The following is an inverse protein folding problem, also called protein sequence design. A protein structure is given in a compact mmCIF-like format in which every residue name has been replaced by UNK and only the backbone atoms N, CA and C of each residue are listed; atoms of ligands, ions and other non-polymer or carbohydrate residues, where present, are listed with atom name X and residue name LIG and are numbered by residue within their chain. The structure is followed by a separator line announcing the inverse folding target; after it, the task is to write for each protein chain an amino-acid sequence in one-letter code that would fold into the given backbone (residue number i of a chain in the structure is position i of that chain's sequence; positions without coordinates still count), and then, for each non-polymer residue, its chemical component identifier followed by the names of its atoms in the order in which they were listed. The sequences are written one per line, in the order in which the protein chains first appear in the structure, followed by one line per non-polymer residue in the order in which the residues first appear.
data_IF_247201860312
#
_entry.id   IF_247201860312
#
_cell.length_a   1.000
_cell.length_b   1.000
_cell.length_c   1.000
_cell.angle_alpha   90.00
_cell.angle_beta   90.00
_cell.angle_gamma   90.00
#
_symmetry.space_group_name_H-M   'P 1'
#
loop_
_entity.id
_entity.type
_entity.pdbx_description
1 polymer ?
#
# COMPACT_ATOMS: atom_id res chain seq x y z
N UNK A 1 -55.32 1.95 12.42
CA UNK A 1 -53.71 2.20 12.74
C UNK A 1 -53.53 3.24 13.23
N UNK A 2 -53.00 3.51 14.51
CA UNK A 2 -52.88 4.36 15.34
C UNK A 2 -51.44 5.00 15.03
N UNK A 3 -51.35 6.61 14.98
CA UNK A 3 -49.98 7.35 14.27
C UNK A 3 -49.49 6.93 15.48
N UNK A 4 -49.06 6.32 16.22
CA UNK A 4 -48.14 6.07 17.08
C UNK A 4 -47.35 4.91 16.23
N UNK A 5 -48.24 3.66 15.92
CA UNK A 5 -47.41 2.36 14.92
C UNK A 5 -46.80 3.00 14.36
N UNK A 6 -47.26 3.68 13.57
CA UNK A 6 -46.61 4.11 12.22
C UNK A 6 -45.39 5.06 12.54
N UNK A 7 -44.91 5.80 12.99
CA UNK A 7 -43.83 5.62 13.81
C UNK A 7 -42.78 5.02 14.40
N UNK A 8 -43.38 3.92 15.27
CA UNK A 8 -42.10 2.94 15.34
C UNK A 8 -41.95 2.34 14.69
N UNK A 9 -42.95 1.78 13.37
CA UNK A 9 -42.19 1.13 12.02
C UNK A 9 -41.14 2.09 11.46
N UNK A 10 -41.33 3.21 11.18
CA UNK A 10 -40.09 4.14 10.77
C UNK A 10 -38.70 4.45 11.72
N UNK A 11 -39.04 4.26 12.68
CA UNK A 11 -37.47 3.84 13.49
C UNK A 11 -36.65 2.82 13.21
N UNK A 12 -37.16 1.35 12.97
CA UNK A 12 -36.84 0.64 12.97
C UNK A 12 -35.79 0.40 11.23
N UNK A 13 -36.31 0.93 10.47
CA UNK A 13 -35.47 1.29 9.06
C UNK A 13 -33.81 1.31 9.34
N UNK A 14 -33.67 2.47 9.98
CA UNK A 14 -32.30 3.23 10.30
C UNK A 14 -31.24 2.18 11.00
N UNK A 15 -31.10 0.96 11.00
CA UNK A 15 -29.95 0.51 10.83
C UNK A 15 -28.95 0.28 10.04
N UNK A 16 -28.62 1.06 9.58
CA UNK A 16 -27.03 1.61 8.90
C UNK A 16 -26.56 0.34 9.03
N UNK A 17 -26.59 -0.78 8.42
CA UNK A 17 -25.08 -1.56 8.55
C UNK A 17 -24.15 -0.76 8.19
N UNK A 18 -23.21 -0.66 9.40
CA UNK A 18 -21.80 0.04 9.13
C UNK A 18 -20.93 -1.34 8.52
N UNK A 19 -20.85 -1.04 6.60
CA UNK A 19 -20.33 -2.01 5.96
C UNK A 19 -18.66 -1.83 6.20
N UNK A 20 -17.85 -2.63 7.10
CA UNK A 20 -16.94 -2.62 7.44
C UNK A 20 -16.15 -2.59 6.25
N UNK A 21 -15.25 -1.55 5.63
CA UNK A 21 -14.51 -1.04 4.81
C UNK A 21 -13.56 -1.86 4.51
N UNK A 22 -12.76 -3.22 5.12
CA UNK A 22 -12.03 -4.31 5.36
C UNK A 22 -12.34 -5.85 5.65
N UNK A 23 -11.96 -6.37 5.55
CA UNK A 23 -12.41 -8.03 5.45
C UNK A 23 -10.88 -8.40 6.83
N UNK A 24 -11.17 -9.36 7.69
CA UNK A 24 -10.37 -9.74 8.05
C UNK A 24 -11.23 -11.10 8.65
N UNK A 25 -9.91 -12.40 8.66
CA UNK A 25 -10.44 -13.71 8.96
C UNK A 25 -10.99 -13.84 10.29
N UNK A 26 -11.98 -14.56 10.29
CA UNK A 26 -12.64 -15.16 11.45
C UNK A 26 -11.75 -15.64 12.70
N UNK A 27 -11.40 -15.47 14.14
CA UNK A 27 -10.59 -16.18 14.64
C UNK A 27 -9.24 -15.42 14.71
N UNK A 28 -8.38 -14.45 13.79
CA UNK A 28 -7.63 -13.79 13.44
C UNK A 28 -6.68 -13.52 14.74
N UNK A 29 -7.20 -13.13 15.75
CA UNK A 29 -6.31 -12.83 17.01
C UNK A 29 -6.28 -14.66 17.41
N UNK A 30 -6.23 -15.48 17.22
CA UNK A 30 -5.86 -16.70 17.37
C UNK A 30 -4.54 -17.00 17.14
N UNK A 31 -4.65 -16.74 15.46
CA UNK A 31 -3.73 -16.89 14.74
C UNK A 31 -2.67 -15.77 14.80
N UNK A 32 -2.98 -15.02 15.02
CA UNK A 32 -2.06 -13.84 15.47
C UNK A 32 -1.09 -13.98 16.57
N UNK A 33 -1.57 -14.50 17.89
CA UNK A 33 -0.80 -15.30 18.39
C UNK A 33 0.59 -16.25 18.22
N UNK A 34 0.29 -16.85 17.46
CA UNK A 34 0.99 -17.48 16.96
C UNK A 34 2.30 -16.78 15.83
N UNK A 35 2.09 -15.54 15.20
CA UNK A 35 3.14 -14.97 14.67
C UNK A 35 3.98 -14.25 15.63
N UNK A 36 5.50 -13.80 15.26
CA UNK A 36 6.21 -12.80 15.85
C UNK A 36 6.45 -11.99 15.07
N UNK A 37 7.15 -11.95 14.16
CA UNK A 37 7.47 -11.06 12.99
C UNK A 37 6.71 -11.40 11.46
N UNK A 38 6.29 -9.92 11.15
CA UNK A 38 5.95 -9.86 9.61
C UNK A 38 7.07 -9.05 9.32
N UNK A 39 6.56 -9.22 7.69
CA UNK A 39 7.49 -8.18 6.72
C UNK A 39 6.50 -7.71 5.56
N UNK A 40 6.77 -6.04 5.92
CA UNK A 40 6.48 -4.95 4.35
C UNK A 40 7.16 -5.29 2.57
N UNK A 41 6.52 -6.38 2.27
CA UNK A 41 6.89 -6.47 0.98
C UNK A 41 7.05 -5.24 -0.09
N UNK A 42 8.42 -4.74 -0.47
CA UNK A 42 8.25 -4.31 -1.60
C UNK A 42 6.49 -4.13 -2.63
N UNK A 43 6.18 -2.73 -3.10
CA UNK A 43 5.03 -2.51 -3.03
C UNK A 43 4.53 -3.17 -5.08
N UNK A 44 3.36 -3.98 -5.29
CA UNK A 44 3.61 -3.85 -6.41
C UNK A 44 3.17 -2.89 -7.04
N UNK A 45 3.83 -2.33 -8.49
CA UNK A 45 3.51 -1.07 -8.99
C UNK A 45 2.63 -1.33 -10.70
N UNK A 46 1.75 -0.75 -10.66
CA UNK A 46 0.75 -1.76 -11.62
C UNK A 46 0.50 -0.32 -12.23
N UNK A 47 0.95 0.76 -13.64
CA UNK A 47 0.53 1.51 -14.33
C UNK A 47 -0.47 1.02 -15.41
N UNK A 48 -1.50 1.45 -15.78
CA UNK A 48 -2.71 1.53 -16.33
C UNK A 48 -2.79 2.54 -17.02
N UNK A 49 -2.20 3.61 -17.35
CA UNK A 49 -1.91 4.75 -17.76
C UNK A 49 -1.35 4.90 -19.45
N UNK A 50 -1.61 5.94 -19.87
CA UNK A 50 -0.43 5.80 -20.97
C UNK A 50 0.72 5.92 -20.84
N UNK A 51 1.64 5.25 -21.46
CA UNK A 51 3.28 6.07 -21.21
C UNK A 51 3.62 6.68 -21.55
N UNK A 52 4.73 7.58 -21.01
CA UNK A 52 5.06 8.57 -21.45
C UNK A 52 6.09 8.57 -22.75
N UNK A 53 6.03 9.18 -23.89
CA UNK A 53 6.78 8.74 -25.18
C UNK A 53 7.98 8.70 -25.55
N UNK A 54 9.00 9.73 -24.70
CA UNK A 54 9.54 10.01 -24.66
C UNK A 54 10.56 9.14 -23.52
N UNK A 55 10.27 8.36 -22.94
CA UNK A 55 10.95 8.10 -21.87
C UNK A 55 10.75 6.28 -21.84
N UNK A 56 12.44 5.86 -21.88
CA UNK A 56 12.79 4.72 -22.56
C UNK A 56 12.51 3.44 -21.38
N UNK A 57 11.99 1.64 -21.63
CA UNK A 57 10.92 1.40 -20.97
C UNK A 57 12.17 0.92 -19.48
N UNK A 58 13.39 0.74 -19.97
CA UNK A 58 13.98 0.78 -18.57
C UNK A 58 14.16 1.58 -17.64
N UNK A 59 13.69 2.75 -18.10
CA UNK A 59 13.45 4.09 -16.96
C UNK A 59 11.83 4.10 -16.22
N UNK A 60 10.83 3.14 -16.93
CA UNK A 60 9.74 3.44 -16.08
C UNK A 60 9.91 2.31 -15.60
N UNK A 61 10.85 1.40 -16.02
CA UNK A 61 10.59 -0.13 -15.07
C UNK A 61 11.52 0.83 -13.41
N UNK A 62 12.53 1.00 -13.25
CA UNK A 62 13.21 1.68 -12.66
C UNK A 62 12.28 2.84 -11.23
N UNK A 63 11.97 3.36 -12.57
CA UNK A 63 10.67 4.48 -11.56
C UNK A 63 9.78 3.77 -10.89
N UNK A 64 9.47 2.47 -11.44
CA UNK A 64 8.36 1.12 -10.45
C UNK A 64 9.30 0.84 -9.80
N UNK A 65 10.15 0.87 -9.56
CA UNK A 65 11.18 -0.09 -8.74
C UNK A 65 10.91 0.99 -7.46
N UNK A 66 11.35 1.99 -7.74
CA UNK A 66 11.64 3.51 -6.52
C UNK A 66 10.34 3.91 -6.08
N UNK A 67 9.35 3.80 -6.76
CA UNK A 67 7.84 3.99 -5.97
C UNK A 67 7.28 2.88 -5.36
N UNK A 68 7.64 1.79 -5.59
CA UNK A 68 8.01 0.42 -4.98
C UNK A 68 8.32 0.45 -3.65
N UNK A 69 9.70 0.95 -3.64
CA UNK A 69 10.25 1.06 -2.10
C UNK A 69 9.38 2.34 -1.50
N UNK A 70 9.27 3.51 -1.91
CA UNK A 70 9.07 4.44 -1.49
C UNK A 70 7.63 4.72 -0.89
N UNK A 71 6.72 3.52 -1.26
CA UNK A 71 5.37 3.36 -0.63
C UNK A 71 5.80 2.13 0.43
N UNK A 72 6.90 1.41 0.46
CA UNK A 72 7.06 0.08 1.37
C UNK A 72 7.55 1.08 2.66
N UNK A 73 8.67 1.56 2.29
CA UNK A 73 9.02 2.74 3.74
C UNK A 73 8.56 3.65 4.22
N UNK A 74 7.41 3.97 3.34
CA UNK A 74 6.50 4.72 4.24
C UNK A 74 5.19 4.27 4.78
N UNK A 75 5.29 2.64 4.05
CA UNK A 75 4.07 2.18 5.12
C UNK A 75 4.80 1.54 6.43
N UNK A 76 5.58 0.78 6.33
CA UNK A 76 6.72 0.32 7.35
C UNK A 76 6.51 1.84 8.80
N UNK A 77 7.27 2.79 8.42
CA UNK A 77 7.35 3.60 8.81
C UNK A 77 5.89 4.48 9.64
N UNK A 78 4.90 4.01 9.34
CA UNK A 78 3.40 4.58 9.71
C UNK A 78 3.18 3.16 10.78
N UNK A 79 3.59 2.02 10.57
CA UNK A 79 3.44 1.03 11.16
C UNK A 79 4.19 0.96 12.53
N UNK A 80 5.24 1.39 12.39
CA UNK A 80 6.21 1.73 13.72
C UNK A 80 5.68 2.86 14.24
N UNK A 81 5.45 3.97 13.44
CA UNK A 81 4.62 5.26 14.58
C UNK A 81 3.91 4.58 15.55
N UNK A 82 3.22 3.85 14.69
CA UNK A 82 1.94 3.03 15.88
C UNK A 82 2.06 2.28 16.75
N UNK A 83 3.01 1.59 16.67
CA UNK A 83 3.97 1.04 18.11
C UNK A 83 4.43 1.34 18.68
N UNK A 84 5.21 2.94 18.67
CA UNK A 84 5.61 3.69 19.92
C UNK A 84 5.05 4.56 20.72
N UNK A 85 3.42 4.71 19.93
CA UNK A 85 2.38 6.03 20.56
C UNK A 85 1.64 5.38 21.44
N UNK A 86 2.19 3.55 21.92
CA UNK A 86 1.14 3.45 23.23
C UNK A 86 -0.39 2.61 22.63
N UNK A 87 -0.24 2.78 21.19
CA UNK A 87 -1.09 1.99 20.55
C UNK A 87 -0.42 0.77 19.72
N UNK A 88 0.67 0.41 20.59
CA UNK A 88 1.31 -0.70 19.68
C UNK A 88 0.45 -1.82 19.26
N UNK A 89 1.27 -2.47 17.99
CA UNK A 89 0.98 -3.37 17.58
C UNK A 89 2.16 -4.46 18.00
N UNK A 90 0.94 -5.87 18.25
CA UNK A 90 1.92 -7.15 18.97
C UNK A 90 2.40 -7.54 18.20
N UNK A 91 3.16 -7.32 17.22
CA UNK A 91 4.01 -8.17 16.18
C UNK A 91 5.38 -7.34 15.85
N UNK A 92 6.38 -7.82 15.53
CA UNK A 92 7.61 -7.17 15.21
C UNK A 92 7.68 -7.32 13.73
N UNK A 93 8.01 -5.76 13.09
CA UNK A 93 8.65 -5.54 11.74
C UNK A 93 9.63 -5.90 11.66
N UNK A 94 10.05 -6.62 10.63
CA UNK A 94 11.08 -6.48 9.85
C UNK A 94 11.38 -5.33 9.22
N UNK A 95 13.15 -5.25 9.26
CA UNK A 95 13.29 -3.96 8.82
C UNK A 95 13.36 -3.83 7.37
N UNK A 96 12.81 -2.79 6.62
CA UNK A 96 13.01 -2.65 5.17
C UNK A 96 14.52 -3.16 4.19
N UNK A 97 15.44 -2.96 4.96
CA UNK A 97 16.43 -3.08 4.32
C UNK A 97 16.97 -4.22 4.60
N UNK A 98 16.67 -4.96 5.60
CA UNK A 98 16.67 -6.84 5.65
C UNK A 98 15.46 -7.38 4.36
N UNK A 99 14.67 -7.14 4.55
CA UNK A 99 13.13 -7.57 3.47
C UNK A 99 14.14 -7.35 1.74
N UNK A 100 14.83 -5.78 1.67
CA UNK A 100 14.74 -5.84 -0.01
C UNK A 100 16.10 -6.40 -0.21
N UNK A 101 17.21 -6.66 0.76
CA UNK A 101 17.93 -7.12 0.56
C UNK A 101 17.93 -8.67 0.49
N UNK A 102 17.14 -9.57 1.27
CA UNK A 102 17.39 -11.03 1.13
C UNK A 102 16.27 -11.34 -0.26
N UNK A 103 15.59 -10.33 -0.73
CA UNK A 103 15.08 -10.04 -2.04
C UNK A 103 15.48 -10.23 -2.99
N UNK A 104 16.32 -9.22 -3.55
CA UNK A 104 17.59 -9.09 -4.08
C UNK A 104 18.74 -9.68 -4.63
N UNK A 105 18.88 -10.13 -2.95
CA UNK A 105 20.17 -11.80 -3.09
C UNK A 105 19.02 -12.70 -4.15
N UNK A 106 17.94 -13.24 -3.79
CA UNK A 106 17.73 -14.06 -4.08
C UNK A 106 17.00 -13.92 -5.87
N UNK A 107 16.13 -13.10 -6.44
CA UNK A 107 15.96 -12.48 -7.29
C UNK A 107 15.18 -10.96 -7.69
N UNK A 108 15.01 -10.14 -8.63
CA UNK A 108 14.62 -8.90 -8.86
C UNK A 108 12.96 -8.99 -7.91
N UNK A 109 13.28 -7.36 -7.99
CA UNK A 109 12.33 -7.14 -7.00
C UNK A 109 10.73 -7.18 -7.66
N UNK A 110 10.44 -6.94 -9.02
CA UNK A 110 9.63 -7.92 -9.84
C UNK A 110 8.92 -8.69 -9.78
N UNK A 111 9.88 -10.28 -10.25
CA UNK A 111 9.99 -11.41 -9.82
C UNK A 111 9.18 -11.59 -8.54
N UNK A 112 9.94 -10.68 -7.39
CA UNK A 112 8.94 -11.20 -6.19
C UNK A 112 7.41 -10.80 -5.75
N UNK A 113 7.05 -9.93 -6.92
CA UNK A 113 5.52 -9.67 -7.30
C UNK A 113 4.96 -11.18 -7.43
N UNK A 114 5.53 -11.51 -8.53
CA UNK A 114 4.25 -13.32 -8.86
C UNK A 114 4.80 -14.12 -7.66
N UNK A 115 5.54 -14.39 -6.49
CA UNK A 115 5.89 -14.96 -5.49
C UNK A 115 4.54 -15.37 -4.64
N UNK A 116 4.49 -16.80 -4.05
CA UNK A 116 3.65 -17.13 -3.32
C UNK A 116 3.92 -16.25 -1.92
N UNK A 117 3.14 -16.09 -1.24
CA UNK A 117 3.12 -15.59 0.48
C UNK A 117 3.93 -16.69 1.24
N UNK A 118 4.09 -17.99 0.98
CA UNK A 118 4.54 -19.02 1.57
C UNK A 118 6.24 -19.15 1.36
N UNK A 119 6.70 -18.90 -0.15
CA UNK A 119 7.96 -19.25 -0.90
C UNK A 119 8.68 -17.46 -0.05
N UNK A 120 7.74 -16.15 -0.21
CA UNK A 120 8.08 -15.25 0.26
C UNK A 120 8.33 -15.08 1.85
N UNK A 121 7.21 -15.30 2.96
CA UNK A 121 7.89 -15.93 4.54
C UNK A 121 8.82 -16.51 4.10
N UNK A 122 8.85 -17.77 3.50
CA UNK A 122 10.02 -19.30 4.37
C UNK A 122 11.58 -17.70 3.89
N UNK A 123 11.65 -17.07 2.53
CA UNK A 123 12.95 -16.54 2.44
C UNK A 123 13.07 -15.37 3.14
N UNK A 124 12.49 -14.66 3.42
CA UNK A 124 12.48 -13.82 4.46
C UNK A 124 12.23 -14.02 5.90
N UNK A 125 12.17 -15.58 6.00
CA UNK A 125 12.23 -16.30 7.56
C UNK A 125 11.05 -15.14 8.86
N UNK A 126 9.87 -14.98 8.08
CA UNK A 126 8.82 -14.28 8.72
C UNK A 126 7.56 -15.15 8.58
N UNK A 127 6.47 -14.85 9.98
CA UNK A 127 5.51 -15.73 9.99
C UNK A 127 4.58 -14.98 9.26
N UNK A 128 4.46 -13.99 8.52
CA UNK A 128 3.20 -13.16 7.41
C UNK A 128 4.08 -12.12 7.19
N UNK A 129 3.31 -12.23 5.60
CA UNK A 129 3.40 -11.05 4.75
C UNK A 129 2.51 -10.24 4.37
N UNK A 130 2.89 -8.38 4.27
CA UNK A 130 1.99 -7.42 3.98
C UNK A 130 2.44 -7.28 2.64
N UNK A 131 1.88 -7.68 1.65
CA UNK A 131 1.52 -7.92 0.02
C UNK A 131 0.59 -6.23 -0.09
N UNK A 132 1.09 -5.29 -0.90
CA UNK A 132 0.25 -4.22 -0.97
C UNK A 132 0.59 -4.08 -2.76
N UNK A 133 -0.47 -3.63 -3.60
CA UNK A 133 -0.72 -3.51 -5.04
C UNK A 133 -0.91 -2.10 -4.96
N UNK A 134 -0.03 -1.38 -5.97
CA UNK A 134 -0.97 -0.03 -6.34
C UNK A 134 -0.85 -0.36 -7.92
N UNK A 135 -2.30 0.24 -8.25
CA UNK A 135 -2.58 0.68 -9.62
C UNK A 135 -2.41 2.06 -9.84
N UNK A 136 -2.11 2.76 -10.82
CA UNK A 136 -2.30 4.23 -11.02
C UNK A 136 -2.27 4.41 -13.13
N UNK A 137 -2.82 5.82 -12.94
CA UNK A 137 -2.62 6.18 -14.21
C UNK A 137 -1.83 6.99 -14.67
N UNK A 138 -1.09 7.58 -13.66
CA UNK A 138 -0.41 8.60 -14.12
C UNK A 138 1.65 8.21 -12.94
N UNK A 139 2.29 8.85 -13.40
CA UNK A 139 3.52 8.65 -12.58
C UNK A 139 3.61 9.86 -11.49
N UNK A 140 4.24 9.58 -10.68
CA UNK A 140 5.12 10.68 -9.16
C UNK A 140 6.13 11.75 -10.28
N UNK A 141 6.01 12.74 -10.10
CA UNK A 141 6.89 13.77 -10.20
C UNK A 141 8.02 14.12 -9.59
N UNK A 142 7.80 13.73 -8.42
CA UNK A 142 9.10 13.87 -7.37
C UNK A 142 8.94 13.22 -6.11
N UNK A 143 9.79 11.85 -6.20
CA UNK A 143 10.10 10.66 -5.05
C UNK A 143 11.26 11.31 -4.13
N UNK A 144 12.23 12.19 -4.75
CA UNK A 144 13.28 12.82 -4.06
C UNK A 144 13.02 13.12 -2.55
N UNK A 145 11.84 13.86 -2.20
CA UNK A 145 11.65 13.69 -0.30
C UNK A 145 11.47 12.27 0.55
N UNK A 146 11.85 10.73 -0.56
CA UNK A 146 12.31 10.10 0.16
C UNK A 146 13.57 9.34 0.44
N UNK A 147 14.63 10.30 -0.03
CA UNK A 147 15.82 10.31 0.30
C UNK A 147 16.35 8.76 -0.26
N UNK A 148 15.24 8.54 -1.52
CA UNK A 148 15.98 7.15 -2.33
C UNK A 148 17.18 8.05 -3.05
N UNK A 149 18.67 7.42 -3.08
CA UNK A 149 19.19 7.75 -4.20
C UNK A 149 19.03 7.31 -6.10
N UNK A 150 18.08 6.46 -6.42
CA UNK A 150 17.22 5.96 -7.65
C UNK A 150 16.18 7.10 -7.47
N UNK A 151 15.75 7.79 -6.89
CA UNK A 151 15.15 8.77 -7.00
C UNK A 151 15.46 10.45 -7.30
N UNK A 152 17.08 10.49 -6.89
CA UNK A 152 17.94 11.43 -7.66
C UNK A 152 17.96 11.80 -9.31
N UNK A 153 18.47 10.08 -9.65
CA UNK A 153 18.71 9.95 -11.07
C UNK A 153 17.16 10.07 -11.91
N UNK A 154 16.35 9.52 -11.51
CA UNK A 154 15.07 9.48 -11.96
C UNK A 154 14.45 10.74 -12.45
N UNK A 155 14.53 11.83 -11.03
CA UNK A 155 13.46 13.27 -11.01
C UNK A 155 15.04 14.03 -12.38
N UNK A 156 16.44 13.39 -12.43
CA UNK A 156 17.42 14.09 -13.51
C UNK A 156 16.77 13.52 -14.97
N UNK A 157 16.05 12.68 -15.02
CA UNK A 157 15.66 11.49 -16.26
C UNK A 157 14.36 12.57 -16.71
N UNK A 158 13.09 12.62 -15.78
CA UNK A 158 12.20 13.31 -15.81
C UNK A 158 12.47 14.87 -16.02
N UNK A 159 13.30 15.49 -15.63
CA UNK A 159 13.44 17.06 -15.24
C UNK A 159 13.53 17.37 -16.72
N UNK A 160 14.79 16.72 -17.55
CA UNK A 160 14.93 16.75 -18.93
C UNK A 160 14.71 16.94 -19.76
N UNK A 161 13.23 15.67 -19.53
CA UNK A 161 12.10 15.67 -20.70
C UNK A 161 10.60 16.09 -19.56
N UNK A 162 10.19 17.52 -19.90
CA UNK A 162 9.10 17.99 -18.65
C UNK A 162 7.94 17.22 -19.93
N UNK A 163 7.53 16.26 -18.88
CA UNK A 163 6.40 15.96 -19.91
C UNK A 163 4.91 16.95 -20.48
N UNK A 164 4.75 17.33 -21.28
CA UNK A 164 3.97 18.46 -22.10
C UNK A 164 2.62 17.94 -20.86
N UNK A 165 2.46 17.34 -20.87
CA UNK A 165 0.61 16.72 -20.04
C UNK A 165 0.85 17.47 -18.86
N UNK A 166 1.78 17.95 -18.24
CA UNK A 166 1.77 18.72 -16.96
C UNK A 166 1.05 19.90 -16.68
N UNK A 167 1.59 20.42 -17.37
CA UNK A 167 1.20 22.23 -18.14
C UNK A 167 -0.34 22.50 -18.82
N UNK A 168 -1.09 22.73 -17.81
CA UNK A 168 -2.43 23.67 -18.34
C UNK A 168 -3.18 23.14 -18.04
N UNK A 169 -3.93 21.77 -18.31
CA UNK A 169 -5.45 21.00 -17.99
C UNK A 169 -5.89 21.26 -16.58
N UNK A 170 -7.13 21.90 -16.24
CA UNK A 170 -7.77 21.43 -15.37
C UNK A 170 -8.22 20.07 -14.93
N UNK A 171 -7.16 19.25 -14.33
CA UNK A 171 -7.67 18.06 -14.28
C UNK A 171 -9.19 17.61 -13.31
N UNK A 172 -9.85 17.52 -14.16
CA UNK A 172 -11.36 17.29 -12.95
C UNK A 172 -10.50 16.03 -12.06
N UNK A 173 -11.11 15.79 -10.54
CA UNK A 173 -11.00 14.83 -9.57
C UNK A 173 -11.26 13.96 -9.85
N UNK A 174 -10.31 12.90 -10.46
CA UNK A 174 -10.61 11.61 -10.88
C UNK A 174 -9.91 10.65 -9.85
N UNK A 175 -10.55 9.71 -9.55
CA UNK A 175 -10.14 8.62 -8.67
C UNK A 175 -8.94 8.00 -9.96
N UNK A 176 -7.50 8.10 -9.45
CA UNK A 176 -6.18 8.21 -10.61
C UNK A 176 -5.87 6.64 -9.36
N UNK A 177 -6.24 6.78 -8.43
CA UNK A 177 -5.26 5.72 -8.01
C UNK A 177 -5.80 4.44 -6.93
N UNK A 178 -5.92 3.27 -7.49
CA UNK A 178 -6.30 2.05 -6.51
C UNK A 178 -5.25 1.80 -5.68
N UNK A 179 -5.64 1.12 -4.82
CA UNK A 179 -4.61 0.79 -3.59
C UNK A 179 -5.18 -0.93 -2.98
N UNK A 180 -4.84 -1.97 -3.07
CA UNK A 180 -4.65 -2.88 -2.19
C UNK A 180 -3.89 -3.52 -1.55
N UNK A 181 -4.30 -3.32 -0.15
CA UNK A 181 -3.42 -4.05 0.92
C UNK A 181 -3.86 -5.47 1.40
N UNK A 182 -2.70 -6.61 1.99
CA UNK A 182 -3.44 -7.76 2.25
C UNK A 182 -2.03 -8.11 3.23
N UNK A 183 -2.90 -8.47 4.05
CA UNK A 183 -1.63 -9.69 4.82
C UNK A 183 -2.03 -11.11 4.80
N UNK A 184 -0.92 -11.96 4.52
CA UNK A 184 -0.99 -13.29 4.22
C UNK A 184 -0.12 -14.01 5.23
N UNK A 185 -0.91 -15.04 5.97
CA UNK A 185 -0.28 -16.12 6.67
C UNK A 185 1.17 -17.07 5.88
N UNK A 186 1.74 -16.36 6.29
CA UNK A 186 3.27 -16.94 5.47
C UNK A 186 3.04 -19.11 5.69
N UNK A 187 2.50 -19.51 6.20
CA UNK A 187 2.59 -21.40 6.09
C UNK A 187 1.45 -21.55 5.50
N UNK A 188 0.68 -21.14 5.03
CA UNK A 188 -1.14 -21.56 4.55
C UNK A 188 -1.39 -20.87 3.04
N UNK A 189 -0.55 -19.59 3.02
CA UNK A 189 -0.77 -18.36 1.99
C UNK A 189 -2.42 -17.46 1.88
N UNK A 190 -3.03 -18.26 3.69
CA UNK A 190 -4.38 -17.34 3.68
C UNK A 190 -4.52 -15.91 3.78
N UNK A 191 -5.48 -15.10 3.39
CA UNK A 191 -5.71 -13.89 3.13
C UNK A 191 -6.30 -13.72 4.78
N UNK A 192 -5.26 -12.97 5.55
CA UNK A 192 -6.21 -12.70 7.41
C UNK A 192 -6.46 -11.63 7.40
N UNK A 193 -6.39 -10.75 6.31
CA UNK A 193 -6.80 -9.26 6.36
C UNK A 193 -6.40 -8.90 5.22
N UNK A 194 -7.77 -8.34 4.50
CA UNK A 194 -7.39 -7.06 3.16
C UNK A 194 -8.16 -6.17 3.48
N UNK A 195 -7.86 -4.68 2.56
CA UNK A 195 -8.20 -3.56 3.08
C UNK A 195 -8.01 -3.14 1.13
N UNK A 196 -8.66 -2.85 0.54
CA UNK A 196 -8.90 -2.06 -0.79
C UNK A 196 -9.75 -0.88 -1.03
N UNK A 197 -8.91 0.64 -1.59
CA UNK A 197 -9.69 1.71 -1.69
C UNK A 197 -8.90 2.17 -2.46
N UNK A 198 -10.23 3.46 -3.88
CA UNK A 198 -9.63 4.01 -4.79
C UNK A 198 -9.50 5.45 -4.01
N UNK A 199 -8.32 6.48 -4.07
CA UNK A 199 -8.36 7.62 -4.00
C UNK A 199 -7.90 8.59 -4.99
N UNK A 200 -8.17 9.33 -5.26
CA UNK A 200 -8.20 10.61 -5.83
C UNK A 200 -6.33 11.04 -5.67
N UNK A 201 -5.66 11.03 -7.11
CA UNK A 201 -3.90 11.81 -6.50
C UNK A 201 -4.54 13.35 -6.69
N UNK A 202 -3.98 13.90 -5.91
CA UNK A 202 -3.26 15.21 -6.42
C UNK A 202 -2.14 15.42 -6.89
N UNK A 203 -1.92 15.22 -7.96
CA UNK A 203 -0.61 15.45 -8.26
C UNK A 203 0.36 16.66 -8.55
N UNK A 204 -0.55 17.83 -8.08
CA UNK A 204 0.15 18.88 -7.67
C UNK A 204 1.23 18.76 -6.33
N UNK A 205 1.04 17.92 -5.37
CA UNK A 205 1.68 17.71 -3.77
C UNK A 205 2.27 16.88 -4.49
N UNK A 206 3.35 17.12 -3.53
CA UNK A 206 4.87 16.06 -3.23
C UNK A 206 4.61 14.72 -3.64
N UNK A 207 4.77 13.36 -3.90
CA UNK A 207 4.54 12.27 -4.35
C UNK A 207 4.46 11.48 -2.63
N UNK A 208 5.36 12.01 -1.89
CA UNK A 208 5.13 11.61 -0.26
C UNK A 208 3.93 11.69 0.39
N UNK A 209 3.38 12.97 0.29
CA UNK A 209 1.86 13.62 0.82
C UNK A 209 0.88 12.72 0.33
N UNK A 210 1.00 12.27 -0.92
CA UNK A 210 -0.03 10.89 -1.73
C UNK A 210 0.33 9.87 -1.14
N UNK A 211 1.38 9.05 -1.11
CA UNK A 211 1.93 7.73 -0.60
C UNK A 211 1.31 7.79 1.12
N UNK A 212 1.57 9.18 1.33
CA UNK A 212 1.66 8.54 2.95
C UNK A 212 0.26 8.90 3.56
N UNK A 213 -0.56 9.51 2.60
CA UNK A 213 -2.13 9.62 2.54
C UNK A 213 -2.94 8.19 2.45
N UNK A 214 -2.48 7.69 1.16
CA UNK A 214 -2.97 5.95 1.09
C UNK A 214 -2.66 5.47 2.26
N UNK A 215 -1.26 5.45 2.67
CA UNK A 215 -0.59 4.22 3.59
C UNK A 215 -1.30 4.45 5.04
N UNK A 216 -1.70 5.73 5.35
CA UNK A 216 -2.41 6.34 6.78
C UNK A 216 -3.40 5.36 6.67
N UNK A 217 -4.36 5.17 5.63
CA UNK A 217 -5.96 4.89 5.51
C UNK A 217 -5.51 3.31 6.16
N UNK A 218 -4.49 2.46 5.91
CA UNK A 218 -4.72 1.49 5.79
C UNK A 218 -3.76 0.61 6.98
N UNK A 219 -3.48 1.79 7.52
CA UNK A 219 -2.59 1.36 8.75
C UNK A 219 -3.36 1.74 9.89
N UNK A 220 -4.64 2.69 9.84
CA UNK A 220 -5.61 2.36 10.81
C UNK A 220 -6.94 1.74 10.79
N UNK A 221 -6.74 0.73 9.79
CA UNK A 221 -7.20 -0.40 10.19
C UNK A 221 -6.67 -1.67 10.38
N UNK A 222 -4.93 -1.65 9.91
CA UNK A 222 -4.11 -2.99 10.38
C UNK A 222 -4.72 -3.36 11.71
N UNK A 223 -4.89 -5.17 11.58
CA UNK A 223 -5.28 -6.15 12.41
C UNK A 223 -4.68 -6.10 13.70
N UNK A 224 -3.40 -5.72 13.86
CA UNK A 224 -2.43 -6.51 15.06
C UNK A 224 -2.27 -5.44 16.27
N UNK A 225 -3.77 -5.29 16.57
CA UNK A 225 -3.67 -4.01 17.59
C UNK A 225 -3.70 -4.73 18.84
N UNK A 226 -2.81 -3.99 20.19
CA UNK A 226 -3.16 -4.62 21.67
C UNK A 226 -4.25 -4.50 21.72
#
# INVERSE_FOLDING_TARGET
MSKSTLLAVCFLLFTTSCAKDYFQVKGFKKIAKTHQTIAVLPVEMIFSGIPPMNVPPEDLIKQAEAESKAFQISLHSQLMRRQTNGKGLKIELQRTSITNKKIEEAMTIEESWEKTPEELAELLQVDAVLKTRVEKKRYFSDLASYGIDVAAKLLSILTKNPLPFLTGREVKKTNDIYSDYRLLDGKTGNVLWSMSFEAEADYKNPANETIDGLNEKAVKRFPYKK
#
